data_IF_554746654732
#
_entry.id   IF_554746654732
#
_cell.length_a   1.000
_cell.length_b   1.000
_cell.length_c   1.000
_cell.angle_alpha   90.00
_cell.angle_beta   90.00
_cell.angle_gamma   90.00
#
_symmetry.space_group_name_H-M   'P 1'
#
loop_
_entity.id
_entity.type
_entity.pdbx_description
1 polymer ?
#
# COMPACT_ATOMS: atom_id res chain seq x y z
N UNK A 1 68.99 -46.93 17.05
CA UNK A 1 69.91 -46.61 17.33
C UNK A 1 69.30 -45.53 17.39
N UNK A 2 69.41 -45.76 19.23
CA UNK A 2 69.35 -43.97 20.12
C UNK A 2 69.78 -42.89 19.19
N UNK A 3 69.35 -41.54 19.09
CA UNK A 3 70.21 -40.14 19.58
C UNK A 3 68.92 -39.29 19.71
N UNK A 4 68.54 -38.99 20.26
CA UNK A 4 67.94 -37.46 21.35
C UNK A 4 68.67 -35.96 21.47
N UNK A 5 68.05 -35.54 21.24
CA UNK A 5 68.43 -33.80 21.14
C UNK A 5 68.99 -32.94 20.26
N UNK A 6 68.74 -31.80 20.26
CA UNK A 6 67.74 -30.85 20.98
C UNK A 6 67.47 -29.41 19.98
N UNK A 7 66.74 -28.34 20.09
CA UNK A 7 66.20 -27.07 20.37
C UNK A 7 66.68 -26.72 18.79
N UNK A 8 65.63 -25.65 18.25
CA UNK A 8 64.56 -24.58 18.97
C UNK A 8 64.01 -23.75 17.35
N UNK A 9 63.21 -23.18 17.00
CA UNK A 9 62.42 -21.83 17.55
C UNK A 9 61.09 -21.42 16.63
N UNK A 10 60.08 -21.37 17.04
CA UNK A 10 58.94 -19.97 16.91
C UNK A 10 58.48 -20.70 16.17
N UNK A 11 57.03 -21.25 16.61
CA UNK A 11 55.65 -21.31 16.13
C UNK A 11 55.40 -19.86 16.24
N UNK A 12 54.48 -19.05 14.91
CA UNK A 12 53.71 -18.28 14.52
C UNK A 12 51.89 -18.02 15.07
N UNK A 13 51.32 -17.92 16.07
CA UNK A 13 50.40 -17.81 16.64
C UNK A 13 49.51 -17.48 15.92
N UNK A 14 48.04 -18.04 16.11
CA UNK A 14 47.19 -17.91 16.46
C UNK A 14 46.35 -16.89 16.97
N UNK A 15 46.09 -15.77 16.36
CA UNK A 15 45.66 -14.38 17.53
C UNK A 15 43.93 -14.67 16.96
N UNK A 16 43.50 -15.92 17.86
CA UNK A 16 42.13 -16.04 18.48
C UNK A 16 41.70 -14.41 18.98
N UNK A 17 41.15 -13.51 18.06
CA UNK A 17 40.39 -12.59 18.27
C UNK A 17 38.67 -12.93 18.70
N UNK A 18 39.00 -12.99 20.43
CA UNK A 18 37.87 -13.40 21.11
C UNK A 18 37.45 -11.84 21.46
N UNK A 19 36.67 -11.51 20.72
CA UNK A 19 35.71 -10.29 21.00
C UNK A 19 34.35 -10.67 21.57
N UNK A 20 34.62 -10.84 22.72
CA UNK A 20 32.95 -10.56 23.34
C UNK A 20 31.79 -9.72 22.80
N UNK A 21 31.09 -10.12 22.01
CA UNK A 21 29.73 -9.80 22.00
C UNK A 21 28.98 -9.40 23.23
N UNK A 22 29.03 -8.46 23.49
CA UNK A 22 27.89 -8.68 24.86
C UNK A 22 26.50 -8.70 24.49
N UNK A 23 25.81 -10.31 24.93
CA UNK A 23 24.88 -10.31 24.61
C UNK A 23 23.51 -9.68 24.25
N UNK A 24 23.70 -8.62 25.44
CA UNK A 24 22.80 -7.42 25.35
C UNK A 24 22.57 -6.54 24.08
N UNK A 25 23.35 -6.40 23.25
CA UNK A 25 23.39 -6.10 21.87
C UNK A 25 22.95 -6.52 20.95
N UNK A 26 22.59 -7.97 21.09
CA UNK A 26 21.83 -8.82 20.15
C UNK A 26 20.26 -8.90 20.28
N UNK A 27 20.01 -8.67 21.75
CA UNK A 27 18.51 -8.65 22.19
C UNK A 27 17.77 -7.58 21.73
N UNK A 28 18.39 -6.00 21.45
CA UNK A 28 18.32 -4.79 21.02
C UNK A 28 17.83 -5.28 19.83
N UNK A 29 18.51 -5.28 19.28
CA UNK A 29 18.64 -5.15 17.35
C UNK A 29 16.86 -6.54 16.93
N UNK A 30 16.63 -7.54 18.27
CA UNK A 30 15.45 -7.79 17.56
C UNK A 30 14.12 -7.10 18.14
N UNK A 31 14.16 -6.44 19.28
CA UNK A 31 12.72 -6.05 19.91
C UNK A 31 12.85 -4.74 18.82
N UNK A 32 13.80 -3.69 18.42
CA UNK A 32 13.53 -2.92 17.20
C UNK A 32 12.41 -3.05 16.34
N UNK A 33 13.04 -4.89 15.49
CA UNK A 33 11.98 -5.13 14.48
C UNK A 33 10.90 -5.42 14.90
N UNK A 34 10.63 -6.55 15.82
CA UNK A 34 9.23 -6.87 16.45
C UNK A 34 8.38 -5.49 16.81
N UNK A 35 8.53 -4.41 17.48
CA UNK A 35 7.86 -3.41 17.70
C UNK A 35 7.48 -2.65 16.83
N UNK A 36 8.67 -2.56 15.70
CA UNK A 36 7.94 -1.78 14.24
C UNK A 36 6.52 -2.62 13.90
N UNK A 37 6.88 -4.33 13.63
CA UNK A 37 6.01 -4.44 12.97
C UNK A 37 4.18 -4.63 13.83
N UNK A 38 4.69 -4.75 15.14
CA UNK A 38 3.27 -4.99 15.90
C UNK A 38 2.70 -3.58 15.88
N UNK A 39 3.22 -2.64 15.48
CA UNK A 39 2.90 -1.26 15.62
C UNK A 39 1.99 -1.45 13.94
N UNK A 40 2.54 -1.74 13.29
CA UNK A 40 2.00 -1.44 11.48
C UNK A 40 0.63 -2.46 11.93
N UNK A 41 1.12 -3.68 12.39
CA UNK A 41 -0.38 -4.35 12.68
C UNK A 41 -1.29 -4.28 13.31
N UNK A 42 -1.40 -3.39 14.17
CA UNK A 42 -2.22 -2.31 14.92
C UNK A 42 -2.87 -1.65 14.17
N UNK A 43 -2.15 -0.65 13.28
CA UNK A 43 -2.12 0.60 12.59
C UNK A 43 -3.68 -0.30 11.24
N UNK A 44 -3.10 -1.01 10.84
CA UNK A 44 -3.40 -2.57 9.92
C UNK A 44 -5.07 -2.50 10.22
N UNK A 45 -4.95 -3.56 11.42
CA UNK A 45 -6.58 -3.71 12.30
C UNK A 45 -7.42 -2.64 12.22
N UNK A 46 -6.49 -1.51 12.68
CA UNK A 46 -7.64 -0.23 12.81
C UNK A 46 -8.26 0.63 11.61
N UNK A 47 -7.40 -0.06 10.72
CA UNK A 47 -7.52 0.85 9.75
C UNK A 47 -8.92 -0.03 9.20
N UNK A 48 -8.70 -1.74 9.01
CA UNK A 48 -9.67 -2.11 8.61
C UNK A 48 -11.06 -2.12 9.72
N UNK A 49 -10.72 -1.99 10.45
CA UNK A 49 -11.67 -1.37 11.79
C UNK A 49 -13.16 -0.59 11.34
N UNK A 50 -12.49 0.75 11.30
CA UNK A 50 -12.74 2.25 10.69
C UNK A 50 -13.22 1.79 9.24
N UNK A 51 -12.85 0.93 8.38
CA UNK A 51 -13.51 0.72 6.93
C UNK A 51 -14.71 0.24 7.18
N UNK A 52 -14.65 -1.10 7.97
CA UNK A 52 -15.60 -2.00 7.87
C UNK A 52 -16.97 -1.04 9.07
N UNK A 53 -17.13 -0.09 9.90
CA UNK A 53 -17.95 0.53 11.02
C UNK A 53 -18.11 1.54 9.99
N UNK A 54 -17.28 2.44 9.69
CA UNK A 54 -17.50 4.06 9.35
C UNK A 54 -17.69 3.76 7.77
N UNK A 55 -17.21 3.30 7.56
CA UNK A 55 -17.13 2.95 5.38
C UNK A 55 -17.78 1.63 5.48
N UNK A 56 -19.02 1.21 6.50
CA UNK A 56 -19.60 -0.45 6.07
C UNK A 56 -19.95 -0.57 4.80
N UNK A 57 -20.91 0.34 4.32
CA UNK A 57 -22.15 0.10 2.95
C UNK A 57 -21.05 0.25 1.87
N UNK A 58 -19.98 1.28 1.88
CA UNK A 58 -18.98 0.92 0.46
C UNK A 58 -18.35 0.15 0.33
N UNK A 59 -17.73 -0.32 2.15
CA UNK A 59 -16.88 -1.60 2.01
C UNK A 59 -17.55 -3.16 1.58
N UNK A 60 -18.82 -2.74 1.73
CA UNK A 60 -19.89 -3.87 1.26
C UNK A 60 -20.08 -3.95 -0.06
N UNK A 61 -20.04 -2.96 -0.49
CA UNK A 61 -20.51 -2.40 -2.32
C UNK A 61 -18.96 -2.86 -2.85
N UNK A 62 -18.21 -3.06 -2.23
CA UNK A 62 -16.65 -3.07 -2.92
C UNK A 62 -16.41 -4.52 -2.97
N UNK A 63 -17.03 -5.31 -1.20
CA UNK A 63 -16.85 -6.83 -1.69
C UNK A 63 -17.65 -7.64 -2.81
N UNK A 64 -18.91 -6.78 -2.68
CA UNK A 64 -19.63 -7.21 -3.84
C UNK A 64 -19.24 -7.66 -5.47
N UNK A 65 -18.79 -6.31 -5.76
CA UNK A 65 -17.88 -6.15 -6.98
C UNK A 65 -16.43 -7.19 -6.69
N UNK A 66 -16.01 -7.11 -5.97
CA UNK A 66 -14.60 -8.30 -5.71
C UNK A 66 -14.93 -9.48 -5.93
N UNK A 67 -16.17 -10.00 -5.44
CA UNK A 67 -16.36 -11.23 -5.39
C UNK A 67 -17.27 -11.84 -6.74
N UNK A 68 -17.23 -10.28 -7.75
CA UNK A 68 -18.01 -11.06 -9.14
C UNK A 68 -16.55 -10.64 -10.09
N UNK A 69 -15.17 -10.59 -9.22
CA UNK A 69 -14.08 -10.21 -9.77
C UNK A 69 -12.99 -11.24 -9.20
N UNK A 70 -13.59 -12.22 -8.67
CA UNK A 70 -12.96 -13.30 -7.33
C UNK A 70 -11.78 -13.93 -8.44
N UNK A 71 -12.14 -14.04 -9.91
CA UNK A 71 -11.14 -14.72 -11.23
C UNK A 71 -9.84 -14.06 -11.44
N UNK A 72 -10.27 -12.38 -11.19
CA UNK A 72 -8.79 -11.56 -11.82
C UNK A 72 -7.89 -12.07 -10.54
N UNK A 73 -6.74 -10.99 -10.91
CA UNK A 73 -5.40 -10.71 -10.43
C UNK A 73 -5.57 -10.28 -9.38
N UNK A 74 -5.60 -10.41 -7.99
CA UNK A 74 -5.67 -9.36 -6.62
C UNK A 74 -4.24 -9.00 -6.33
N UNK A 75 -4.20 -8.05 -5.84
CA UNK A 75 -2.83 -7.76 -4.75
C UNK A 75 -3.23 -6.50 -3.57
N UNK A 76 -2.69 -6.73 -2.21
CA UNK A 76 -2.57 -5.69 -1.17
C UNK A 76 -2.26 -4.75 -1.52
N UNK A 77 -2.37 -3.48 -1.77
CA UNK A 77 -1.96 -2.30 -2.15
C UNK A 77 -2.03 -1.02 -0.98
N UNK A 78 -0.79 -0.43 -0.02
CA UNK A 78 -0.99 -0.01 0.87
C UNK A 78 -2.05 -0.42 2.15
N UNK A 79 -2.82 -1.59 1.65
CA UNK A 79 -3.67 -2.44 3.16
C UNK A 79 -4.76 -2.19 2.17
N UNK A 80 -4.90 -1.57 1.34
CA UNK A 80 -6.63 -1.61 0.46
C UNK A 80 -6.25 -3.21 -0.21
N UNK A 81 -7.66 -3.66 -0.85
CA UNK A 81 -7.28 -4.68 -2.12
C UNK A 81 -7.45 -4.03 -2.93
N UNK A 82 -6.34 -4.65 -4.07
CA UNK A 82 -6.03 -4.08 -5.75
C UNK A 82 -6.72 -5.25 -6.21
N UNK A 83 -7.85 -4.92 -7.23
CA UNK A 83 -8.07 -5.67 -8.48
C UNK A 83 -8.17 -5.23 -9.70
N UNK A 84 -7.13 -6.28 -10.34
CA UNK A 84 -7.33 -6.32 -11.95
C UNK A 84 -8.45 -6.61 -12.60
N UNK A 85 -9.11 -5.48 -13.27
CA UNK A 85 -10.30 -5.95 -13.88
C UNK A 85 -10.38 -5.17 -15.45
N UNK A 86 -11.33 -6.27 -15.74
CA UNK A 86 -11.07 -5.94 -17.55
C UNK A 86 -12.16 -4.61 -17.92
N UNK A 87 -12.51 -3.83 -17.15
CA UNK A 87 -12.60 -2.15 -16.84
C UNK A 87 -12.05 -1.33 -17.52
N UNK A 88 -12.33 -0.07 -18.57
CA UNK A 88 -11.28 0.84 -18.48
C UNK A 88 -11.09 1.76 -17.68
N UNK A 89 -12.09 2.09 -16.80
CA UNK A 89 -12.10 2.89 -15.78
C UNK A 89 -11.81 2.41 -14.59
N UNK A 90 -11.38 3.22 -13.21
CA UNK A 90 -10.45 2.84 -11.90
C UNK A 90 -11.88 2.89 -11.05
N UNK A 91 -11.74 2.46 -9.83
CA UNK A 91 -12.98 2.17 -9.57
C UNK A 91 -12.26 2.34 -7.65
N UNK A 92 -12.96 2.99 -7.06
CA UNK A 92 -12.83 2.96 -5.46
C UNK A 92 -13.90 3.02 -4.17
N UNK A 93 -14.00 1.70 -3.95
CA UNK A 93 -14.98 1.59 -2.51
C UNK A 93 -14.50 1.09 -1.29
N UNK A 94 -14.90 1.69 -0.22
CA UNK A 94 -13.88 1.22 0.84
C UNK A 94 -12.46 1.21 0.75
N UNK A 95 -12.73 -0.34 1.42
CA UNK A 95 -11.24 -1.58 1.08
C UNK A 95 -11.02 -1.71 -0.12
N UNK A 96 -11.66 -1.47 -1.26
CA UNK A 96 -11.78 -2.27 -2.15
C UNK A 96 -10.96 -1.24 -3.40
N UNK A 97 -9.64 -1.42 -4.20
CA UNK A 97 -9.55 -0.83 -5.18
C UNK A 97 -9.48 -1.10 -6.53
N UNK A 98 -9.90 -0.96 -8.01
CA UNK A 98 -10.30 -1.81 -8.78
C UNK A 98 -9.36 -0.84 -9.97
N UNK A 99 -8.34 -1.55 -10.68
CA UNK A 99 -7.58 -1.10 -11.65
C UNK A 99 -7.48 -1.47 -12.63
N UNK A 100 -7.66 -1.04 -14.15
CA UNK A 100 -7.83 -1.86 -15.50
C UNK A 100 -6.66 -2.40 -15.79
N UNK A 101 -6.79 -3.77 -16.28
CA UNK A 101 -5.47 -4.68 -16.28
C UNK A 101 -5.37 -4.41 -17.61
N UNK A 102 -5.63 -4.08 -18.56
CA UNK A 102 -5.37 -4.01 -20.16
C UNK A 102 -4.39 -2.33 -20.56
N UNK A 103 -3.68 -2.30 -19.11
CA UNK A 103 -2.69 -0.89 -19.33
C UNK A 103 -1.20 -0.81 -19.14
N UNK A 104 -0.51 0.07 -19.72
CA UNK A 104 1.15 -0.17 -19.11
C UNK A 104 1.28 -0.49 -17.29
N UNK A 105 2.35 -0.65 -16.96
CA UNK A 105 2.80 -0.61 -15.35
C UNK A 105 2.86 0.76 -15.04
N UNK A 106 3.31 2.05 -16.15
CA UNK A 106 3.01 3.21 -15.12
C UNK A 106 1.65 3.67 -15.00
N UNK A 107 1.18 3.51 -15.77
CA UNK A 107 -0.26 3.67 -16.02
C UNK A 107 -1.23 3.06 -14.98
N UNK A 108 -1.15 1.90 -15.16
CA UNK A 108 -1.46 0.97 -13.64
C UNK A 108 -1.49 1.20 -12.19
N UNK A 109 0.23 2.19 -12.29
CA UNK A 109 0.33 1.95 -10.33
C UNK A 109 -0.14 3.31 -10.79
N UNK A 110 -0.04 4.57 -11.38
CA UNK A 110 -0.75 6.24 -11.40
C UNK A 110 -2.22 5.80 -10.89
N UNK A 111 -2.89 4.97 -11.69
CA UNK A 111 -4.38 5.17 -11.35
C UNK A 111 -4.58 4.06 -9.83
N UNK A 112 -3.59 2.99 -9.55
CA UNK A 112 -3.91 2.90 -8.35
C UNK A 112 -3.43 3.72 -7.25
N UNK A 113 -2.28 4.57 -7.05
CA UNK A 113 -2.20 5.64 -6.12
C UNK A 113 -3.91 6.52 -6.29
N UNK A 114 -4.22 7.25 -7.23
CA UNK A 114 -5.15 7.56 -7.60
C UNK A 114 -6.49 7.19 -6.72
N UNK A 115 -6.66 5.84 -7.21
CA UNK A 115 -8.15 5.05 -6.38
C UNK A 115 -7.81 5.06 -4.58
N UNK A 116 -6.58 5.12 -4.48
CA UNK A 116 -5.65 4.78 -3.11
C UNK A 116 -6.47 6.41 -2.38
N UNK A 117 -6.03 7.23 -3.14
CA UNK A 117 -6.90 8.58 -2.60
C UNK A 117 -8.44 8.54 -2.21
N UNK A 118 -8.80 8.04 -3.12
CA UNK A 118 -10.25 7.73 -3.20
C UNK A 118 -10.90 7.08 -1.82
N UNK A 119 -10.20 5.83 -1.57
CA UNK A 119 -9.89 4.64 -0.42
C UNK A 119 -9.61 5.76 0.62
N UNK A 120 -8.57 6.82 0.82
CA UNK A 120 -8.57 7.83 1.77
C UNK A 120 -9.77 9.01 2.34
N UNK A 121 -10.20 8.93 1.32
CA UNK A 121 -11.79 10.14 1.26
C UNK A 121 -12.95 9.33 1.86
N UNK A 122 -12.66 7.57 1.45
CA UNK A 122 -13.67 6.91 2.10
C UNK A 122 -13.62 6.52 3.63
N UNK A 123 -12.31 6.72 4.02
CA UNK A 123 -12.12 6.62 4.98
C UNK A 123 -12.18 7.80 5.78
N UNK A 124 -12.23 9.39 5.32
CA UNK A 124 -12.52 10.36 6.26
C UNK A 124 -14.10 10.27 6.10
N UNK A 125 -14.56 10.15 5.13
CA UNK A 125 -15.88 10.21 5.35
C UNK A 125 -17.43 9.42 5.46
N UNK A 126 -16.66 7.98 5.28
CA UNK A 126 -17.57 7.17 5.64
C UNK A 126 -18.63 7.00 5.26
N UNK A 127 -19.79 6.56 5.77
CA UNK A 127 -21.50 6.62 4.87
C UNK A 127 -21.00 7.58 4.05
N UNK A 128 -21.00 9.15 4.26
CA UNK A 128 -21.07 10.10 3.16
C UNK A 128 -20.15 10.01 2.34
N UNK A 129 -19.56 8.89 1.50
CA UNK A 129 -18.52 8.90 1.02
C UNK A 129 -19.53 9.34 -0.66
N UNK A 130 -20.58 7.78 -0.61
CA UNK A 130 -21.15 7.32 -1.25
C UNK A 130 -22.15 8.76 -2.15
N UNK A 131 -22.17 9.71 -1.37
CA UNK A 131 -23.54 11.08 -1.72
C UNK A 131 -22.34 11.82 -1.75
N UNK A 132 -21.60 12.38 -1.47
CA UNK A 132 -20.39 13.57 -1.81
C UNK A 132 -19.62 13.11 -2.64
N UNK A 133 -18.87 11.71 -2.96
CA UNK A 133 -17.79 11.46 -3.50
C UNK A 133 -17.82 10.90 -4.81
N UNK A 134 -18.94 9.43 -4.22
CA UNK A 134 -19.46 8.78 -5.45
C UNK A 134 -20.02 9.25 -6.37
N UNK A 135 -21.19 9.36 -5.52
CA UNK A 135 -22.48 10.18 -6.71
C UNK A 135 -21.70 11.29 -7.93
N UNK A 136 -21.37 12.46 -7.32
CA UNK A 136 -21.16 13.08 -8.07
C UNK A 136 -19.51 12.89 -8.71
N UNK A 137 -18.81 11.84 -8.71
CA UNK A 137 -17.88 11.13 -9.82
C UNK A 137 -18.83 10.36 -10.66
N UNK A 138 -19.36 9.93 -10.33
CA UNK A 138 -20.35 8.93 -11.07
C UNK A 138 -20.95 9.72 -12.22
N UNK A 139 -21.85 10.58 -11.80
CA UNK A 139 -22.61 11.49 -12.42
C UNK A 139 -21.69 12.35 -13.67
N UNK A 140 -20.26 12.89 -13.28
CA UNK A 140 -19.26 13.49 -13.98
C UNK A 140 -19.28 12.47 -14.91
N UNK A 141 -18.43 11.01 -14.76
CA UNK A 141 -18.05 9.76 -15.28
C UNK A 141 -19.48 10.04 -16.29
N UNK A 142 -20.64 9.96 -16.42
CA UNK A 142 -21.58 9.60 -16.93
C UNK A 142 -21.85 11.16 -17.86
N UNK A 143 -21.43 12.29 -17.27
CA UNK A 143 -21.32 13.33 -18.45
C UNK A 143 -20.24 13.89 -19.42
N UNK A 144 -18.97 12.87 -18.97
CA UNK A 144 -18.09 13.39 -19.58
C UNK A 144 -17.85 13.04 -20.79
N UNK A 145 -18.75 11.69 -21.80
CA UNK A 145 -18.32 12.23 -23.32
C UNK A 145 -19.64 13.64 -23.74
N UNK A 146 -20.17 13.48 -23.11
CA UNK A 146 -20.99 14.68 -24.12
C UNK A 146 -20.25 16.07 -23.54
N UNK A 147 -19.66 16.10 -22.59
CA UNK A 147 -19.02 17.48 -22.22
C UNK A 147 -17.24 17.77 -22.90
N UNK A 148 -16.70 16.59 -22.90
CA UNK A 148 -15.89 16.26 -24.25
C UNK A 148 -15.77 16.84 -25.22
N UNK A 149 -17.35 16.53 -25.95
CA UNK A 149 -17.47 16.74 -27.46
C UNK A 149 -17.58 18.29 -27.33
N UNK A 150 -18.19 19.10 -26.26
CA UNK A 150 -18.80 19.94 -26.25
C UNK A 150 -17.49 21.46 -25.86
N UNK A 151 -16.70 21.26 -24.80
CA UNK A 151 -15.67 22.25 -24.33
C UNK A 151 -14.33 21.67 -23.70
N UNK A 152 -13.73 20.79 -24.73
CA UNK A 152 -11.94 20.23 -23.98
C UNK A 152 -11.95 20.26 -22.88
N UNK A 153 -12.93 20.05 -21.71
CA UNK A 153 -12.59 19.36 -20.39
C UNK A 153 -11.70 18.28 -20.12
N UNK A 154 -10.85 18.53 -19.34
CA UNK A 154 -10.31 16.73 -19.04
C UNK A 154 -11.24 16.57 -17.32
N UNK A 155 -10.94 15.02 -17.40
CA UNK A 155 -11.64 14.58 -16.24
C UNK A 155 -11.10 14.79 -15.34
N UNK A 156 -10.09 14.94 -14.73
CA UNK A 156 -8.70 15.16 -13.61
C UNK A 156 -9.66 16.95 -13.38
N UNK A 157 -10.13 17.66 -13.75
CA UNK A 157 -10.28 19.11 -13.04
C UNK A 157 -11.51 18.97 -12.20
N UNK A 158 -12.48 17.81 -12.35
CA UNK A 158 -12.75 18.26 -10.99
C UNK A 158 -12.46 18.00 -9.58
N UNK A 159 -12.85 18.80 -8.72
CA UNK A 159 -12.38 19.07 -7.72
C UNK A 159 -12.22 18.05 -6.46
N UNK A 160 -13.02 17.19 -6.34
CA UNK A 160 -13.01 15.88 -5.73
C UNK A 160 -11.92 14.78 -6.19
N UNK A 161 -11.71 14.79 -7.40
CA UNK A 161 -10.52 13.98 -8.47
C UNK A 161 -9.44 14.53 -8.11
N UNK A 162 -9.13 16.02 -8.10
CA UNK A 162 -7.94 16.16 -7.79
C UNK A 162 -7.55 16.18 -6.34
N UNK A 163 -8.75 15.79 -5.42
CA UNK A 163 -7.89 16.17 -3.96
C UNK A 163 -7.74 14.41 -3.84
N UNK A 164 -8.34 13.43 -4.55
CA UNK A 164 -8.25 11.79 -4.70
C UNK A 164 -6.50 12.25 -4.98
N UNK A 165 -6.35 12.40 -6.11
CA UNK A 165 -4.89 12.46 -6.66
C UNK A 165 -3.69 13.04 -5.87
N UNK A 166 -4.01 14.26 -5.55
CA UNK A 166 -3.16 14.83 -4.60
C UNK A 166 -2.94 13.89 -2.78
N UNK A 167 -3.85 13.13 -2.14
CA UNK A 167 -3.82 12.73 -1.45
C UNK A 167 -3.03 11.12 -1.47
N UNK A 168 -3.72 9.88 -2.65
CA UNK A 168 -2.98 9.30 -3.01
C UNK A 168 -1.33 9.72 -3.28
N UNK A 169 -1.07 10.52 -3.86
CA UNK A 169 0.46 10.99 -3.98
C UNK A 169 1.19 10.87 -2.75
N UNK A 170 0.84 11.63 -1.58
CA UNK A 170 1.06 12.52 -0.56
C UNK A 170 0.93 10.80 0.09
N UNK A 171 0.04 10.32 0.60
CA UNK A 171 -0.08 9.03 1.42
C UNK A 171 1.00 8.10 0.60
N UNK A 172 1.79 8.13 -0.71
CA UNK A 172 2.53 7.17 -1.22
C UNK A 172 3.30 7.02 -0.53
N UNK A 173 3.62 8.48 -0.81
CA UNK A 173 5.27 9.39 -0.66
C UNK A 173 5.55 9.35 0.39
N UNK A 174 4.95 9.27 1.92
CA UNK A 174 5.00 8.93 3.00
C UNK A 174 5.22 7.70 3.24
N UNK A 175 4.94 6.67 2.82
CA UNK A 175 4.71 5.03 3.09
C UNK A 175 6.86 4.51 2.47
N UNK A 176 6.71 5.48 1.40
CA UNK A 176 8.06 5.29 0.31
C UNK A 176 9.37 5.80 1.12
N UNK A 177 9.01 7.11 2.20
CA UNK A 177 9.85 7.66 3.31
C UNK A 177 10.44 6.70 4.03
N UNK A 178 9.28 5.75 4.41
CA UNK A 178 9.00 5.21 6.03
C UNK A 178 9.61 3.74 5.68
N UNK A 179 10.00 3.41 4.52
CA UNK A 179 10.74 2.18 4.37
C UNK A 179 12.56 2.57 3.77
N UNK A 180 12.74 3.08 3.18
CA UNK A 180 13.98 4.20 3.35
C UNK A 180 14.67 4.00 4.60
#
# INVERSE_FOLDING_TARGET
>A
MQVNKIKSSKSLSLEYVTGSINEKSAVIIRSGRTVKNTKKLVLFIIYIFLQCTWGMLQTLAGLLVFLLNITSSHNLYHGAVRTFWSAKSGLSLGLFIFVPANCSREISEKMSVHEYGHTLQSLLLGPLYLLVIGLPSFIWFLLYPINKKKKGIYYYDFIIEKWADAWGKKACALIYRRQL
#
